data_IF_422664200023
#
_entry.id   IF_422664200023
#
_cell.length_a   1.000
_cell.length_b   1.000
_cell.length_c   1.000
_cell.angle_alpha   90.00
_cell.angle_beta   90.00
_cell.angle_gamma   90.00
#
_symmetry.space_group_name_H-M   'P 1'
#
loop_
_entity.id
_entity.type
_entity.pdbx_description
1 polymer ?
#
# COMPACT_ATOMS: atom_id res chain seq x y z
N UNK A 1 -21.83 5.62 -11.51
CA UNK A 1 -21.20 4.34 -11.31
C UNK A 1 -21.56 4.09 -9.58
N UNK A 2 -21.53 3.01 -9.11
CA UNK A 2 -21.42 2.35 -7.56
C UNK A 2 -20.07 2.17 -7.30
N UNK A 3 -19.52 2.66 -6.32
CA UNK A 3 -18.08 2.34 -6.25
C UNK A 3 -18.17 2.10 -4.48
N UNK A 4 -17.65 1.11 -4.21
CA UNK A 4 -17.23 0.26 -2.22
C UNK A 4 -15.79 0.47 -2.07
N UNK A 5 -15.75 1.05 -1.07
CA UNK A 5 -14.45 0.46 -0.02
C UNK A 5 -14.63 0.06 0.90
N UNK A 6 -14.18 -0.86 0.69
CA UNK A 6 -14.15 -2.21 2.32
C UNK A 6 -13.32 -1.71 3.01
N UNK A 7 -13.18 -2.55 4.14
CA UNK A 7 -12.34 -1.84 5.26
C UNK A 7 -10.88 -3.28 4.97
N UNK A 8 -9.91 -3.11 4.90
CA UNK A 8 -9.17 -3.78 4.73
C UNK A 8 -8.48 -4.51 6.24
N UNK A 9 -8.62 -5.88 5.77
CA UNK A 9 -8.68 -6.84 7.11
C UNK A 9 -7.27 -7.67 7.54
N UNK A 10 -6.68 -6.82 6.68
CA UNK A 10 -5.13 -8.40 6.35
C UNK A 10 -4.49 -6.90 7.72
N UNK A 11 -3.60 -8.18 8.36
CA UNK A 11 -3.09 -7.95 9.40
C UNK A 11 -1.81 -6.64 9.35
N UNK A 12 -2.00 -5.60 10.57
CA UNK A 12 -1.41 -4.41 10.36
C UNK A 12 -1.82 -3.65 9.41
N UNK A 13 -2.74 -3.39 8.32
CA UNK A 13 -2.58 -2.95 7.34
C UNK A 13 -3.59 -1.64 8.28
N UNK A 14 -3.39 -0.48 7.81
CA UNK A 14 -4.22 0.69 8.39
C UNK A 14 -4.42 0.97 7.32
N UNK A 15 -4.25 0.94 6.04
CA UNK A 15 -4.48 2.03 4.69
C UNK A 15 -6.16 1.48 4.41
N UNK A 16 -6.33 2.31 4.08
CA UNK A 16 -7.90 2.24 3.38
C UNK A 16 -7.98 2.76 1.74
N UNK A 17 -8.93 2.44 1.06
CA UNK A 17 -8.83 2.74 -0.55
C UNK A 17 -8.53 3.59 -1.04
N UNK A 18 -9.70 4.81 -0.50
CA UNK A 18 -9.53 5.58 -0.73
C UNK A 18 -10.06 6.85 0.43
N UNK A 19 -9.51 8.08 0.23
CA UNK A 19 -9.12 8.89 1.37
C UNK A 19 -10.67 9.82 1.24
N UNK A 20 -11.20 10.75 2.32
CA UNK A 20 -12.44 11.82 2.22
C UNK A 20 -12.38 12.68 1.16
N UNK A 21 -11.28 13.04 0.94
CA UNK A 21 -10.94 14.17 -0.20
C UNK A 21 -11.58 13.29 -1.56
N UNK A 22 -10.81 12.17 -1.63
CA UNK A 22 -10.94 11.44 -3.11
C UNK A 22 -12.36 11.10 -3.41
N UNK A 23 -12.83 10.51 -2.41
CA UNK A 23 -14.09 9.95 -2.37
C UNK A 23 -15.22 11.60 -2.61
N UNK A 24 -15.07 12.89 -2.13
CA UNK A 24 -15.82 13.77 -2.83
C UNK A 24 -15.27 14.44 -3.70
N UNK A 25 -14.21 14.22 -4.61
CA UNK A 25 -13.88 14.29 -5.95
C UNK A 25 -15.01 12.73 -6.82
N UNK A 26 -15.32 11.62 -6.41
CA UNK A 26 -15.84 10.60 -7.09
C UNK A 26 -17.23 11.10 -7.22
N UNK A 27 -17.79 11.49 -5.83
CA UNK A 27 -19.13 12.06 -5.65
C UNK A 27 -19.48 13.02 -6.72
N UNK A 28 -18.48 14.62 -6.51
CA UNK A 28 -18.90 15.41 -7.54
C UNK A 28 -18.39 14.93 -8.74
N UNK A 29 -18.28 14.28 -9.20
CA UNK A 29 -18.28 13.89 -10.72
C UNK A 29 -19.63 12.93 -10.90
N UNK A 30 -20.67 12.43 -9.77
CA UNK A 30 -22.30 11.68 -10.24
C UNK A 30 -21.71 10.37 -9.48
N UNK A 31 -20.75 9.77 -8.85
CA UNK A 31 -20.30 8.50 -8.85
C UNK A 31 -21.00 8.73 -6.91
N UNK A 32 -21.72 7.05 -6.76
CA UNK A 32 -22.51 6.75 -5.63
C UNK A 32 -21.28 5.99 -5.05
N UNK A 33 -20.41 6.28 -3.55
CA UNK A 33 -19.64 5.89 -2.77
C UNK A 33 -20.29 4.99 -1.41
N UNK A 34 -19.93 4.18 -1.53
CA UNK A 34 -20.11 3.18 -0.18
C UNK A 34 -19.03 2.95 0.30
N UNK A 35 -18.62 2.95 1.63
CA UNK A 35 -17.54 3.00 2.27
C UNK A 35 -18.24 2.01 3.62
N UNK A 36 -17.23 0.87 3.68
CA UNK A 36 -17.70 0.41 5.36
C UNK A 36 -17.35 0.92 6.71
N UNK A 37 -18.15 1.33 7.43
CA UNK A 37 -18.14 1.79 8.56
C UNK A 37 -16.84 1.12 9.35
N UNK A 38 -15.64 2.42 9.89
CA UNK A 38 -14.89 2.10 10.55
C UNK A 38 -13.24 1.80 9.37
N UNK A 39 -13.73 1.67 7.87
CA UNK A 39 -12.74 1.77 6.76
C UNK A 39 -11.63 2.60 7.03
N UNK A 40 -11.51 3.89 7.06
CA UNK A 40 -10.57 4.78 7.33
C UNK A 40 -10.24 5.07 8.83
N UNK A 41 -10.54 4.25 9.60
CA UNK A 41 -10.06 4.31 11.20
C UNK A 41 -8.09 4.47 11.36
N UNK A 42 -8.20 3.13 10.46
CA UNK A 42 -6.27 3.12 10.63
C UNK A 42 -5.70 4.27 10.12
N UNK A 43 -6.17 5.13 9.14
CA UNK A 43 -5.43 6.18 8.26
C UNK A 43 -5.45 7.21 8.92
N UNK A 44 -6.73 7.26 10.28
CA UNK A 44 -7.15 8.33 10.71
C UNK A 44 -8.31 9.41 10.33
N UNK A 45 -8.93 8.90 9.52
CA UNK A 45 -10.14 9.16 8.60
C UNK A 45 -11.52 8.66 9.45
N UNK A 46 -12.35 9.71 10.20
CA UNK A 46 -13.51 9.50 11.23
C UNK A 46 -14.75 9.23 10.10
N UNK A 47 -15.51 8.30 10.28
CA UNK A 47 -16.62 7.90 9.90
C UNK A 47 -17.55 9.00 9.08
N UNK A 48 -17.42 9.87 9.99
CA UNK A 48 -18.06 11.36 9.53
C UNK A 48 -17.58 12.15 8.74
N UNK A 49 -16.18 12.04 8.32
CA UNK A 49 -15.66 12.89 7.52
C UNK A 49 -15.64 12.08 6.00
N UNK A 50 -16.33 10.74 5.84
CA UNK A 50 -16.77 10.19 4.88
C UNK A 50 -18.04 10.27 4.63
N UNK A 51 -19.13 10.40 5.60
CA UNK A 51 -20.42 11.07 5.28
C UNK A 51 -20.55 12.82 4.65
N UNK A 52 -19.46 13.46 5.27
CA UNK A 52 -19.76 14.75 4.75
C UNK A 52 -18.87 15.19 3.45
N UNK A 53 -18.27 14.08 3.26
CA UNK A 53 -17.33 13.82 1.75
C UNK A 53 -18.62 13.36 0.68
N UNK A 54 -20.19 12.71 1.21
CA UNK A 54 -20.97 12.68 0.54
C UNK A 54 -20.69 10.83 0.10
N UNK A 55 -19.73 10.25 1.01
CA UNK A 55 -20.14 8.63 0.75
C UNK A 55 -21.38 8.49 2.14
N UNK A 56 -22.35 7.30 1.42
CA UNK A 56 -22.91 6.22 2.33
C UNK A 56 -22.21 5.56 2.86
N UNK A 57 -22.15 5.09 4.38
CA UNK A 57 -21.52 4.16 4.95
C UNK A 57 -22.39 2.51 4.77
N UNK A 58 -21.96 2.09 5.39
CA UNK A 58 -22.78 0.06 5.22
C UNK A 58 -21.64 -0.50 5.71
N UNK A 59 -22.26 -1.52 5.61
CA UNK A 59 -21.15 -3.07 5.98
C UNK A 59 -20.42 -3.78 5.28
N UNK A 60 -19.52 -4.46 4.97
CA UNK A 60 -18.77 -5.13 4.30
C UNK A 60 -19.08 -5.52 3.24
N UNK A 61 -20.27 -5.95 3.31
CA UNK A 61 -21.43 -6.74 2.04
C UNK A 61 -21.82 -5.74 0.68
N UNK A 62 -21.82 -4.61 2.01
CA UNK A 62 -22.83 -3.56 1.24
C UNK A 62 -21.61 -3.12 0.24
N UNK A 63 -20.32 -2.68 0.83
CA UNK A 63 -19.09 -2.05 -0.10
C UNK A 63 -18.74 -3.10 -0.97
N UNK A 64 -18.69 -4.43 -0.69
CA UNK A 64 -18.43 -5.11 -1.73
C UNK A 64 -19.46 -4.99 -3.31
N UNK A 65 -20.73 -5.03 -2.62
CA UNK A 65 -21.83 -5.26 -3.80
C UNK A 65 -21.76 -4.01 -4.17
N UNK A 66 -20.93 -3.74 -5.39
CA UNK A 66 -20.70 -2.35 -5.76
C UNK A 66 -20.23 -2.69 -7.35
N UNK A 67 -20.14 -1.90 -8.49
CA UNK A 67 -19.67 -2.21 -9.74
C UNK A 67 -18.11 -2.17 -9.76
N UNK A 68 -17.53 -0.83 -8.78
CA UNK A 68 -15.93 -1.13 -8.87
C UNK A 68 -15.95 -0.99 -7.14
N UNK A 69 -14.93 -2.15 -6.27
CA UNK A 69 -13.96 -2.19 -5.58
C UNK A 69 -13.32 -1.57 -5.43
N UNK A 70 -12.20 -0.81 -4.65
CA UNK A 70 -11.49 -0.24 -4.67
C UNK A 70 -10.98 -0.61 -3.32
N UNK A 71 -9.38 -1.59 -3.02
CA UNK A 71 -8.93 -1.37 -2.25
C UNK A 71 -7.31 -1.32 -1.90
N UNK A 72 -6.55 -1.70 -0.88
CA UNK A 72 -5.43 -1.47 -0.75
C UNK A 72 -4.75 -2.70 -0.79
N UNK A 73 -5.22 -3.57 -0.45
CA UNK A 73 -4.44 -5.28 -0.70
C UNK A 73 -5.33 -6.47 -0.93
N UNK A 74 -5.00 -7.42 -1.80
CA UNK A 74 -5.22 -8.47 -2.17
C UNK A 74 -6.64 -9.22 -1.06
N UNK A 75 -7.71 -9.65 -1.79
CA UNK A 75 -8.75 -9.94 -1.01
C UNK A 75 -7.84 -11.58 -0.70
N UNK A 76 -8.43 -11.76 0.80
CA UNK A 76 -8.26 -13.02 1.62
C UNK A 76 -9.26 -14.05 1.65
N UNK A 77 -9.10 -15.08 2.14
CA UNK A 77 -10.02 -15.93 1.81
C UNK A 77 -11.68 -15.72 2.72
N UNK A 78 -11.59 -14.85 3.47
CA UNK A 78 -12.54 -14.29 4.32
C UNK A 78 -13.49 -13.30 3.37
N UNK A 79 -12.90 -13.34 2.14
CA UNK A 79 -13.32 -11.99 1.12
C UNK A 79 -13.89 -12.62 0.34
N UNK A 80 -13.36 -13.96 -0.11
CA UNK A 80 -13.86 -14.72 -1.32
C UNK A 80 -14.97 -14.89 -1.98
N UNK A 81 -16.19 -14.63 -0.77
CA UNK A 81 -17.69 -14.95 -0.56
C UNK A 81 -18.08 -13.74 -1.38
N UNK A 82 -17.53 -12.57 -1.42
CA UNK A 82 -17.89 -11.40 -1.72
C UNK A 82 -17.26 -11.24 -3.16
N UNK A 83 -16.31 -12.02 -3.86
CA UNK A 83 -15.90 -11.99 -5.16
C UNK A 83 -17.20 -12.18 -6.30
N UNK A 84 -17.43 -11.75 -7.24
CA UNK A 84 -18.68 -11.34 -8.32
C UNK A 84 -18.28 -11.13 -9.50
N UNK A 85 -18.70 -10.66 -10.22
CA UNK A 85 -19.23 -10.05 -11.88
C UNK A 85 -18.16 -8.58 -11.48
N UNK A 86 -17.77 -7.78 -10.27
CA UNK A 86 -17.42 -6.47 -10.31
C UNK A 86 -16.25 -6.53 -10.69
N UNK A 87 -15.94 -5.33 -10.70
CA UNK A 87 -14.14 -4.77 -11.13
C UNK A 87 -13.75 -4.95 -9.30
N UNK A 88 -12.58 -5.14 -9.89
CA UNK A 88 -11.57 -4.66 -8.30
C UNK A 88 -10.55 -4.41 -8.75
N UNK A 89 -10.03 -3.41 -7.76
CA UNK A 89 -9.17 -2.11 -8.55
C UNK A 89 -8.06 -2.17 -7.06
N UNK A 90 -7.24 -3.14 -7.14
CA UNK A 90 -6.32 -3.55 -5.43
C UNK A 90 -4.74 -3.69 -6.32
N UNK A 91 -3.98 -3.87 -5.16
CA UNK A 91 -2.63 -4.88 -4.94
C UNK A 91 -3.29 -6.03 -5.53
N UNK A 92 -2.78 -7.09 -5.96
CA UNK A 92 -3.12 -8.42 -6.35
C UNK A 92 -1.79 -9.55 -5.86
N UNK A 93 -0.69 -8.91 -6.33
CA UNK A 93 0.45 -10.24 -6.39
C UNK A 93 0.24 -10.98 -6.90
N UNK A 94 -0.78 -11.15 -7.55
CA UNK A 94 -1.11 -12.70 -8.14
C UNK A 94 0.32 -14.17 -8.30
N UNK A 95 1.53 -13.63 -8.70
CA UNK A 95 2.31 -14.72 -8.36
C UNK A 95 2.83 -14.56 -7.27
N UNK A 96 2.95 -14.32 -6.38
CA UNK A 96 3.62 -14.77 -4.64
C UNK A 96 2.16 -15.00 -3.53
N UNK A 97 1.11 -14.91 -4.17
CA UNK A 97 -0.25 -14.94 -2.89
C UNK A 97 -0.61 -16.76 -3.32
N UNK A 98 -1.74 -16.79 -2.59
CA UNK A 98 -2.09 -18.30 -2.93
C UNK A 98 -2.90 -17.99 -4.04
N UNK A 99 -2.74 -19.65 -4.52
CA UNK A 99 -3.09 -19.83 -5.81
C UNK A 99 -4.70 -19.55 -6.23
N UNK A 100 -5.04 -19.83 -4.79
CA UNK A 100 -6.40 -20.00 -4.84
C UNK A 100 -7.11 -18.80 -4.72
N UNK A 101 -6.67 -17.43 -4.39
CA UNK A 101 -7.32 -16.32 -5.01
C UNK A 101 -7.37 -15.93 -6.51
N UNK A 102 -6.38 -16.33 -7.47
CA UNK A 102 -6.66 -16.09 -8.69
C UNK A 102 -7.20 -17.29 -9.23
N UNK A 103 -7.71 -18.39 -8.66
CA UNK A 103 -8.46 -19.40 -8.80
C UNK A 103 -10.03 -18.63 -8.40
N UNK A 104 -10.33 -18.09 -7.65
CA UNK A 104 -11.64 -17.58 -7.20
C UNK A 104 -12.26 -16.48 -8.24
N UNK A 105 -10.66 -16.02 -8.28
CA UNK A 105 -11.29 -14.18 -9.60
C UNK A 105 -11.45 -14.88 -10.91
N UNK A 106 -11.28 -16.07 -11.41
CA UNK A 106 -11.63 -16.55 -12.91
C UNK A 106 -12.81 -17.26 -12.26
N UNK A 107 -13.00 -17.82 -11.02
CA UNK A 107 -14.28 -18.84 -11.12
C UNK A 107 -15.44 -17.54 -10.74
N UNK A 108 -15.34 -16.95 -10.31
CA UNK A 108 -16.15 -15.72 -9.90
C UNK A 108 -16.29 -14.95 -11.14
N UNK A 109 -15.78 -15.25 -12.39
CA UNK A 109 -15.73 -14.02 -13.24
C UNK A 109 -15.56 -12.39 -13.11
N UNK A 110 -14.60 -12.09 -11.90
CA UNK A 110 -14.22 -10.91 -11.69
C UNK A 110 -12.98 -10.37 -12.49
N UNK A 111 -13.50 -9.15 -12.94
CA UNK A 111 -12.47 -8.02 -13.48
C UNK A 111 -11.60 -7.63 -12.20
N UNK A 112 -10.02 -8.08 -12.45
CA UNK A 112 -9.47 -7.96 -11.72
C UNK A 112 -8.14 -7.18 -12.11
N UNK A 113 -7.77 -5.65 -11.84
CA UNK A 113 -6.65 -4.91 -12.37
C UNK A 113 -5.68 -4.81 -10.94
N UNK A 114 -4.79 -5.08 -10.91
CA UNK A 114 -3.54 -4.88 -10.09
C UNK A 114 -2.80 -3.64 -10.49
N UNK A 115 -3.00 -2.71 -9.35
CA UNK A 115 -2.15 -1.58 -8.91
C UNK A 115 -0.88 -1.84 -9.53
N UNK A 116 -0.08 -2.83 -9.31
CA UNK A 116 1.38 -3.21 -9.39
C UNK A 116 1.67 -3.26 -11.33
N UNK A 117 0.63 -4.02 -11.99
CA UNK A 117 0.93 -3.91 -13.33
C UNK A 117 0.11 -3.14 -14.16
N UNK A 118 -0.46 -2.05 -13.45
CA UNK A 118 -0.55 -0.50 -14.53
C UNK A 118 0.70 -0.50 -14.15
N UNK A 119 0.84 -0.06 -16.32
CA UNK A 119 2.31 0.99 -16.93
C UNK A 119 1.53 1.76 -17.67
N UNK A 120 2.75 2.80 -17.49
CA UNK A 120 2.61 4.01 -18.43
C UNK A 120 3.11 3.56 -20.16
N UNK A 121 2.97 4.59 -20.69
CA UNK A 121 3.79 4.51 -22.18
C UNK A 121 5.19 4.12 -22.16
N UNK A 122 5.53 4.60 -21.07
CA UNK A 122 7.17 4.60 -21.26
C UNK A 122 7.74 3.39 -20.28
N UNK A 123 6.74 2.28 -20.04
CA UNK A 123 7.24 0.96 -19.16
C UNK A 123 7.48 1.14 -17.59
N UNK A 124 7.41 2.61 -17.11
CA UNK A 124 6.60 3.01 -15.48
C UNK A 124 5.84 2.04 -15.45
N UNK A 125 5.79 1.90 -13.65
CA UNK A 125 4.69 1.34 -13.02
C UNK A 125 3.88 3.06 -11.97
N UNK A 126 3.53 3.93 -12.33
CA UNK A 126 3.01 5.02 -11.61
C UNK A 126 2.58 4.34 -9.95
N UNK A 127 1.62 3.25 -10.12
CA UNK A 127 0.93 3.05 -8.54
C UNK A 127 1.92 2.40 -7.83
N UNK A 128 2.67 1.83 -8.05
CA UNK A 128 3.33 0.85 -7.15
C UNK A 128 4.85 2.20 -7.03
N UNK A 129 5.35 3.17 -7.96
CA UNK A 129 5.96 3.87 -7.70
C UNK A 129 6.36 4.32 -6.27
N UNK A 130 4.90 5.40 -5.49
CA UNK A 130 5.28 6.19 -4.11
C UNK A 130 5.16 5.09 -3.63
N UNK A 131 4.59 3.77 -3.18
CA UNK A 131 4.91 2.92 -2.22
C UNK A 131 5.98 2.35 -2.18
N UNK A 132 7.23 2.13 -3.16
CA UNK A 132 8.45 1.64 -3.63
C UNK A 132 8.97 2.65 -2.44
N UNK A 133 8.91 4.08 -2.63
CA UNK A 133 9.98 5.12 -2.45
C UNK A 133 9.80 5.04 -0.91
N UNK A 134 8.27 4.93 -0.21
CA UNK A 134 7.95 4.99 0.99
C UNK A 134 9.17 4.10 1.51
N UNK A 135 8.56 2.46 1.03
CA UNK A 135 9.24 1.24 1.63
C UNK A 135 10.70 1.47 1.60
N UNK A 136 11.25 1.89 0.59
CA UNK A 136 13.00 2.65 0.74
C UNK A 136 13.21 3.20 1.68
N UNK A 137 12.67 4.39 1.73
CA UNK A 137 12.87 5.61 3.36
C UNK A 137 12.53 4.84 4.35
N UNK A 138 11.59 3.55 4.58
CA UNK A 138 11.30 3.34 6.07
C UNK A 138 12.29 1.89 5.70
N UNK A 139 12.80 1.23 5.23
CA UNK A 139 13.63 0.01 5.22
C UNK A 139 15.07 0.56 5.70
N UNK A 140 15.40 2.51 5.57
CA UNK A 140 16.48 2.86 6.31
C UNK A 140 16.30 2.85 7.77
N UNK A 141 15.10 3.72 8.27
CA UNK A 141 14.99 4.16 9.00
C UNK A 141 14.89 2.85 10.85
N UNK A 142 14.17 1.82 10.19
CA UNK A 142 13.67 0.77 10.66
C UNK A 142 14.95 -0.11 10.74
N UNK A 143 15.68 -0.46 9.84
CA UNK A 143 17.05 -0.85 10.01
C UNK A 143 18.23 0.33 11.04
N UNK A 144 18.26 1.48 11.16
CA UNK A 144 18.42 2.14 12.19
C UNK A 144 17.90 1.79 13.53
N UNK A 145 16.81 1.93 13.62
CA UNK A 145 16.10 1.11 14.82
C UNK A 145 16.67 0.20 15.44
N UNK A 146 16.68 -0.86 14.55
CA UNK A 146 16.99 -2.50 15.13
C UNK A 146 18.54 -2.63 14.91
N UNK A 147 18.88 -1.49 15.05
CA UNK A 147 20.56 -1.89 14.78
C UNK A 147 21.08 -1.58 16.32
N UNK A 148 20.12 -0.44 16.72
CA UNK A 148 20.23 -0.05 18.48
C UNK A 148 20.91 -1.42 19.16
N UNK A 149 21.11 -1.71 20.44
CA UNK A 149 21.37 -2.54 21.34
C UNK A 149 20.27 -3.20 22.06
N UNK A 150 19.03 -2.19 22.58
CA UNK A 150 17.94 -3.18 23.41
C UNK A 150 16.91 -3.73 21.77
N UNK A 151 17.46 -3.94 20.89
CA UNK A 151 16.63 -4.47 19.57
C UNK A 151 17.54 -5.43 19.23
N UNK A 152 18.54 -5.71 19.84
CA UNK A 152 19.49 -7.31 19.59
C UNK A 152 20.49 -6.65 18.47
N UNK A 153 20.23 -5.81 18.32
CA UNK A 153 21.94 -4.93 17.25
C UNK A 153 22.80 -4.98 17.56
N UNK A 154 23.88 -4.36 16.67
CA UNK A 154 25.17 -4.34 17.36
C UNK A 154 25.69 -2.96 17.78
N UNK A 155 24.17 -1.99 18.09
CA UNK A 155 25.03 -0.77 18.80
C UNK A 155 25.38 0.33 18.03
N UNK A 156 25.48 0.26 17.01
CA UNK A 156 26.02 1.13 15.68
C UNK A 156 25.06 2.14 15.30
N UNK A 157 26.01 3.05 15.41
CA UNK A 157 24.81 4.50 14.99
C UNK A 157 24.89 4.58 13.56
N UNK A 158 23.92 5.19 12.76
CA UNK A 158 23.94 5.26 11.25
C UNK A 158 24.83 6.65 11.21
N UNK A 159 24.25 7.27 12.29
CA UNK A 159 24.76 9.00 12.38
C UNK A 159 25.68 8.93 12.08
N UNK A 160 26.39 10.37 11.65
CA UNK A 160 27.88 10.62 12.23
C UNK A 160 27.56 11.35 13.71
N UNK A 161 28.91 10.54 14.14
CA UNK A 161 29.32 11.46 15.54
C UNK A 161 30.76 12.40 15.09
N UNK A 162 30.48 13.86 15.13
CA UNK A 162 31.35 14.73 14.62
C UNK A 162 31.54 14.75 12.83
N UNK A 163 33.23 14.30 12.87
CA UNK A 163 33.39 14.19 11.49
C UNK A 163 33.57 12.58 11.22
N UNK A 164 33.30 11.39 12.09
CA UNK A 164 33.37 10.15 11.68
C UNK A 164 31.97 9.56 11.45
N UNK A 165 32.08 8.98 10.23
CA UNK A 165 30.79 7.88 9.75
C UNK A 165 30.97 6.23 10.76
N UNK A 166 30.33 5.85 11.16
CA UNK A 166 30.62 4.63 11.81
C UNK A 166 29.68 3.54 11.39
N UNK A 167 28.16 4.36 10.30
CA UNK A 167 27.35 3.41 10.13
C UNK A 167 27.51 3.08 8.35
N UNK A 168 27.72 1.20 8.07
CA UNK A 168 27.95 1.34 6.54
C UNK A 168 26.54 0.38 6.28
N UNK A 169 26.09 1.06 5.01
CA UNK A 169 24.76 0.50 4.58
C UNK A 169 24.92 -0.45 3.29
N UNK A 170 24.99 -1.40 3.08
CA UNK A 170 24.68 -2.07 1.80
C UNK A 170 23.32 -2.25 1.32
N UNK A 171 23.23 -1.36 0.05
CA UNK A 171 22.15 -1.93 -0.55
C UNK A 171 22.11 -2.49 -1.68
N UNK A 172 21.06 -3.19 -2.06
CA UNK A 172 21.11 -4.38 -3.46
C UNK A 172 20.17 -4.45 -4.21
N UNK A 173 20.46 -3.69 -5.15
CA UNK A 173 19.00 -3.03 -6.28
C UNK A 173 18.85 -1.78 -6.49
N UNK A 174 19.17 -0.90 -7.80
CA UNK A 174 19.31 0.21 -7.99
C UNK A 174 18.12 1.11 -8.43
N UNK A 175 16.65 0.47 -8.78
CA UNK A 175 15.72 0.74 -9.02
C UNK A 175 15.26 1.83 -7.63
N UNK A 176 14.00 2.03 -7.92
CA UNK A 176 13.07 3.43 -6.61
C UNK A 176 12.63 2.64 -5.32
N UNK A 177 12.98 1.77 -4.56
CA UNK A 177 13.55 1.32 -3.51
C UNK A 177 14.79 1.20 -2.82
N UNK A 178 15.59 0.91 -3.41
CA UNK A 178 17.07 0.72 -3.60
C UNK A 178 17.62 2.61 -3.55
N UNK A 179 17.51 3.41 -4.24
CA UNK A 179 17.50 4.65 -4.47
C UNK A 179 16.84 4.98 -3.23
N UNK A 180 15.90 5.09 -2.75
CA UNK A 180 15.50 5.67 -1.52
C UNK A 180 15.88 4.92 -0.27
N UNK A 181 16.13 4.11 -0.42
CA UNK A 181 16.87 3.79 1.00
C UNK A 181 17.97 4.06 1.31
N UNK A 182 19.17 4.18 -0.07
CA UNK A 182 20.78 4.88 0.12
C UNK A 182 20.44 6.17 0.20
N UNK A 183 19.43 7.17 -0.50
CA UNK A 183 19.29 8.31 0.19
C UNK A 183 18.84 8.91 1.51
N UNK A 184 18.26 7.70 1.88
CA UNK A 184 17.58 7.77 3.33
C UNK A 184 18.92 7.88 4.51
N UNK A 185 19.59 6.37 4.36
CA UNK A 185 20.51 5.96 4.44
C UNK A 185 21.92 7.11 4.76
N UNK A 186 21.79 7.47 3.47
CA UNK A 186 22.74 8.40 3.45
C UNK A 186 22.98 9.57 4.15
N UNK A 187 21.69 10.36 4.32
CA UNK A 187 20.83 10.94 4.99
C UNK A 187 20.82 11.08 6.66
N UNK A 188 20.93 10.01 6.81
CA UNK A 188 21.23 9.83 8.68
C UNK A 188 22.85 9.65 8.85
N UNK A 189 23.62 10.15 7.89
CA UNK A 189 24.78 9.76 8.01
C UNK A 189 25.68 8.61 7.88
N UNK A 190 24.99 7.35 7.50
CA UNK A 190 26.34 6.55 6.75
C UNK A 190 26.94 6.46 5.81
N UNK A 191 27.53 5.77 5.84
CA UNK A 191 28.39 4.98 4.62
C UNK A 191 27.48 4.46 3.37
N UNK A 192 27.61 4.51 2.50
CA UNK A 192 26.10 3.86 1.36
C UNK A 192 27.13 3.04 0.05
N UNK A 193 26.56 1.91 -0.10
CA UNK A 193 27.21 1.23 -1.05
C UNK A 193 26.12 0.33 -1.66
N UNK A 194 25.82 0.91 -2.86
CA UNK A 194 24.58 0.65 -3.82
C UNK A 194 25.07 -0.45 -4.98
N UNK A 195 24.73 -1.27 -5.06
CA UNK A 195 25.05 -2.70 -6.16
C UNK A 195 23.45 -2.77 -6.87
N UNK A 196 23.83 -2.89 -8.27
CA UNK A 196 22.93 -3.03 -9.20
C UNK A 196 23.67 -3.46 -10.16
N UNK A 197 22.21 -3.50 -11.13
CA UNK A 197 22.85 -4.35 -12.61
C UNK A 197 22.73 -3.59 -13.74
N UNK A 198 22.40 -2.51 -13.84
CA UNK A 198 22.33 -1.45 -14.78
C UNK A 198 23.06 -0.27 -14.77
#
# INVERSE_FOLDING_TARGET
>A
MKIGIPKEIKDQEGRVGLTPAAVRQLVSAGHEVTVETGAGSGSGFTDAEYLAAGAGLGTAEQAWDRELVIKVKEPLPAEYAYLRNQMLFTFLHLAGVPKSLTETLLERGTTALAYETVEDAQGGLPLLKPMSAIAGNMAALIGAYYLARPHGGKGVQLGRVQATRHGRVVVIGDGIVGYHAASSAHGLGAEVVMLGLD
#
